data_IF_713956926889
#
_entry.id   IF_713956926889
#
_cell.length_a   1.000
_cell.length_b   1.000
_cell.length_c   1.000
_cell.angle_alpha   90.00
_cell.angle_beta   90.00
_cell.angle_gamma   90.00
#
_symmetry.space_group_name_H-M   'P 1'
#
loop_
_entity.id
_entity.type
_entity.pdbx_description
1 polymer ?
#
# COMPACT_ATOMS: atom_id res chain seq x y z
N UNK A 1 38.96 13.51 4.52
CA UNK A 1 37.54 13.34 4.42
C UNK A 1 36.38 13.66 5.17
N UNK A 2 35.88 14.60 5.61
CA UNK A 2 35.14 14.71 6.71
C UNK A 2 33.77 15.44 6.11
N UNK A 3 32.83 15.10 6.54
CA UNK A 3 31.39 15.26 5.66
C UNK A 3 30.85 15.67 6.87
N UNK A 4 30.00 16.91 6.58
CA UNK A 4 28.88 16.93 8.04
C UNK A 4 27.88 17.36 7.36
N UNK A 5 26.47 16.28 7.49
CA UNK A 5 25.29 16.32 7.10
C UNK A 5 24.39 16.96 8.63
N UNK A 6 24.14 18.31 8.33
CA UNK A 6 22.56 18.92 9.04
C UNK A 6 21.05 18.74 8.79
N UNK A 7 20.54 17.94 9.44
CA UNK A 7 18.91 18.24 9.56
C UNK A 7 18.17 18.58 10.51
N UNK A 8 17.36 19.62 10.01
CA UNK A 8 16.78 20.31 11.08
C UNK A 8 15.38 19.56 11.79
N UNK A 9 14.70 18.61 11.11
CA UNK A 9 13.63 17.87 11.48
C UNK A 9 13.34 16.39 10.81
N UNK A 10 13.13 15.66 10.57
CA UNK A 10 12.59 13.98 10.04
C UNK A 10 11.79 13.92 10.79
N UNK A 11 10.24 14.16 10.70
CA UNK A 11 9.35 13.76 11.23
C UNK A 11 9.12 12.19 11.23
N UNK A 12 8.75 11.81 9.43
CA UNK A 12 8.73 10.32 9.81
C UNK A 12 8.86 10.11 8.29
N UNK A 13 9.98 9.20 7.88
CA UNK A 13 9.88 8.83 6.08
C UNK A 13 9.19 7.89 6.26
N UNK A 14 7.84 7.92 5.17
CA UNK A 14 7.42 6.37 5.11
C UNK A 14 8.02 5.64 4.06
N UNK A 15 9.51 5.14 4.49
CA UNK A 15 9.98 4.38 3.86
C UNK A 15 9.16 2.61 3.09
N UNK A 16 8.57 2.56 3.77
CA UNK A 16 7.52 1.38 2.98
C UNK A 16 7.24 1.69 1.51
N UNK A 17 6.11 3.00 1.73
CA UNK A 17 5.76 3.84 0.64
C UNK A 17 6.89 4.04 -0.46
N UNK A 18 8.11 4.18 0.19
CA UNK A 18 9.33 4.90 -1.08
C UNK A 18 9.79 3.76 -1.74
N UNK A 19 9.91 2.62 -0.56
CA UNK A 19 10.64 1.40 -1.40
C UNK A 19 9.40 1.02 -2.21
N UNK A 20 8.13 0.41 -2.06
CA UNK A 20 7.16 -0.30 -2.65
C UNK A 20 6.76 0.89 -4.04
N UNK A 21 6.92 2.48 -3.91
CA UNK A 21 6.78 3.65 -5.19
C UNK A 21 8.08 3.00 -6.05
N UNK A 22 9.51 3.18 -5.54
CA UNK A 22 10.43 2.77 -6.42
C UNK A 22 10.42 0.97 -7.29
N UNK A 23 10.06 0.26 -6.65
CA UNK A 23 9.94 -1.05 -7.09
C UNK A 23 9.08 -1.18 -8.23
N UNK A 24 7.87 -0.61 -7.93
CA UNK A 24 6.53 -0.57 -8.76
C UNK A 24 6.80 0.45 -10.10
N UNK A 25 8.05 1.73 -9.90
CA UNK A 25 8.48 2.41 -10.91
C UNK A 25 8.96 1.80 -11.88
N UNK A 26 9.97 1.35 -11.33
CA UNK A 26 11.48 0.14 -11.85
C UNK A 26 10.18 -0.77 -12.78
N UNK A 27 9.46 -1.10 -12.53
CA UNK A 27 8.60 -2.54 -13.12
C UNK A 27 7.31 -1.84 -13.69
N UNK A 28 7.43 -0.90 -14.41
CA UNK A 28 6.46 0.11 -15.58
C UNK A 28 5.23 0.59 -15.07
N UNK A 29 5.10 0.27 -13.77
CA UNK A 29 3.72 0.91 -13.24
C UNK A 29 3.68 2.51 -12.83
N UNK A 30 2.94 3.54 -13.37
CA UNK A 30 2.81 4.56 -12.76
C UNK A 30 2.55 4.65 -11.63
N UNK A 31 3.08 5.06 -10.54
CA UNK A 31 2.93 6.11 -8.99
C UNK A 31 2.89 7.59 -8.99
N UNK A 32 2.08 8.01 -8.06
CA UNK A 32 1.38 9.53 -7.38
C UNK A 32 1.52 9.27 -5.89
N UNK A 33 1.69 10.19 -5.16
CA UNK A 33 2.00 9.83 -3.92
C UNK A 33 1.09 11.67 -3.67
N UNK A 34 0.22 11.53 -2.58
CA UNK A 34 -0.20 12.32 -2.24
C UNK A 34 -0.75 12.50 -0.57
N UNK A 35 0.38 13.28 -0.15
CA UNK A 35 0.08 13.94 1.22
C UNK A 35 -0.88 14.78 2.03
N UNK A 36 -1.41 13.76 2.73
CA UNK A 36 -2.83 14.76 3.03
C UNK A 36 -2.42 15.82 4.06
N UNK A 37 -1.63 16.40 4.77
CA UNK A 37 -1.28 17.53 5.23
C UNK A 37 -1.29 18.67 4.20
N UNK A 38 -0.52 18.27 2.75
CA UNK A 38 -1.17 19.48 2.10
C UNK A 38 -2.16 19.39 1.05
N UNK A 39 -2.88 18.47 0.51
CA UNK A 39 -3.86 18.84 -0.12
C UNK A 39 -4.66 17.96 0.15
N UNK A 40 -5.99 17.97 -0.32
CA UNK A 40 -7.13 16.91 0.07
C UNK A 40 -6.89 15.97 -0.82
N UNK A 41 -7.25 14.57 0.00
CA UNK A 41 -7.02 13.44 -0.67
C UNK A 41 -8.40 12.72 -1.74
N UNK A 42 -9.30 13.31 -1.32
CA UNK A 42 -10.31 13.01 -2.72
C UNK A 42 -10.57 13.84 -3.42
N UNK A 43 -9.83 15.26 -3.49
CA UNK A 43 -9.81 15.73 -4.78
C UNK A 43 -8.77 15.44 -5.55
N UNK A 44 -7.46 14.93 -5.06
CA UNK A 44 -6.36 14.46 -5.29
C UNK A 44 -6.61 13.39 -6.22
N UNK A 45 -7.21 12.79 -5.68
CA UNK A 45 -7.94 10.68 -6.14
C UNK A 45 -9.10 11.21 -7.00
N UNK A 46 -9.87 12.24 -7.00
CA UNK A 46 -10.67 12.61 -8.45
C UNK A 46 -10.27 13.03 -9.89
N UNK A 47 -9.21 13.71 -9.22
CA UNK A 47 -7.79 14.17 -10.33
C UNK A 47 -6.70 13.32 -11.25
N UNK A 48 -6.58 12.52 -10.26
CA UNK A 48 -5.33 11.50 -10.85
C UNK A 48 -5.83 10.04 -11.29
N UNK A 49 -7.43 9.87 -11.35
CA UNK A 49 -7.86 8.53 -11.45
C UNK A 49 -7.30 7.41 -11.26
N UNK A 50 -6.92 7.34 -9.86
CA UNK A 50 -6.15 5.83 -9.94
C UNK A 50 -6.62 4.79 -9.97
N UNK A 51 -6.45 3.18 -10.39
CA UNK A 51 -7.12 2.49 -10.41
C UNK A 51 -6.89 1.75 -9.00
N UNK A 52 -5.84 1.82 -8.14
CA UNK A 52 -5.88 0.69 -6.89
C UNK A 52 -5.14 2.55 -5.75
N UNK A 53 -5.77 2.27 -4.79
CA UNK A 53 -5.34 3.30 -3.84
C UNK A 53 -4.75 3.00 -2.68
N UNK A 54 -3.61 2.83 -2.35
CA UNK A 54 -2.91 2.14 -1.26
C UNK A 54 -2.51 3.05 0.25
N UNK A 55 -3.05 2.73 1.48
CA UNK A 55 -2.43 2.95 2.67
C UNK A 55 -1.41 2.60 3.32
N UNK A 56 -0.39 3.26 3.75
CA UNK A 56 0.36 2.31 4.91
C UNK A 56 -0.07 3.25 6.15
N UNK A 57 -1.02 2.08 6.69
CA UNK A 57 -1.61 2.66 8.10
C UNK A 57 -0.72 1.81 9.34
N UNK A 58 -0.61 2.69 10.51
CA UNK A 58 -0.04 2.04 11.82
C UNK A 58 -1.06 2.58 13.04
N UNK A 59 -1.35 1.85 13.99
CA UNK A 59 -2.43 2.13 14.77
C UNK A 59 -2.24 3.71 15.62
N UNK A 60 -3.31 4.14 15.76
CA UNK A 60 -3.60 5.79 15.74
C UNK A 60 -4.10 6.32 14.69
N UNK A 61 -3.87 5.95 13.39
CA UNK A 61 -4.19 6.32 11.80
C UNK A 61 -5.33 5.73 11.28
N UNK A 62 -5.47 4.60 11.92
CA UNK A 62 -6.57 3.68 10.60
C UNK A 62 -8.21 4.38 10.73
N UNK A 63 -8.42 5.48 11.50
CA UNK A 63 -9.47 5.45 11.62
C UNK A 63 -9.95 6.53 10.62
N UNK A 64 -9.11 7.51 10.49
CA UNK A 64 -8.60 8.41 9.64
C UNK A 64 -8.56 8.12 7.65
N UNK A 65 -7.81 6.88 7.75
CA UNK A 65 -7.81 7.04 6.52
C UNK A 65 -8.95 5.94 5.95
N UNK A 66 -9.48 4.86 7.19
CA UNK A 66 -10.91 4.10 6.47
C UNK A 66 -11.74 5.12 6.36
N UNK A 67 -12.08 6.54 6.93
CA UNK A 67 -13.01 7.61 7.06
C UNK A 67 -12.37 8.27 5.08
N UNK A 68 -11.48 8.52 5.10
CA UNK A 68 -10.81 8.75 3.16
C UNK A 68 -11.28 7.99 2.67
N UNK A 69 -10.59 6.68 3.07
CA UNK A 69 -11.10 5.64 1.79
C UNK A 69 -12.84 5.55 1.33
N UNK A 70 -13.98 5.65 2.77
CA UNK A 70 -15.03 5.53 2.31
C UNK A 70 -15.61 6.68 1.57
N UNK A 71 -14.83 7.83 1.25
CA UNK A 71 -15.03 9.13 0.73
C UNK A 71 -14.45 9.09 -0.61
N UNK A 72 -12.93 8.40 -0.78
CA UNK A 72 -13.00 8.29 -2.39
C UNK A 72 -13.85 7.56 -2.88
N UNK A 73 -14.27 6.29 -2.41
CA UNK A 73 -15.05 5.20 -2.85
C UNK A 73 -16.68 5.53 -2.96
N UNK A 74 -16.83 6.78 -2.29
CA UNK A 74 -18.17 7.18 -2.76
C UNK A 74 -18.45 8.05 -3.81
N UNK A 75 -17.08 8.40 -4.41
CA UNK A 75 -16.62 9.59 -5.53
C UNK A 75 -16.36 8.84 -7.27
N UNK A 76 -15.42 7.40 -6.76
CA UNK A 76 -15.23 6.58 -7.86
C UNK A 76 -14.69 4.97 -7.54
N UNK A 77 -15.16 4.83 -8.56
CA UNK A 77 -14.12 2.97 -8.51
C UNK A 77 -13.28 2.82 -8.27
N UNK A 78 -12.57 2.22 -7.36
CA UNK A 78 -10.88 2.30 -7.25
C UNK A 78 -11.43 0.78 -6.11
N UNK A 79 -10.02 -0.10 -6.32
CA UNK A 79 -9.44 -0.75 -5.22
C UNK A 79 -8.84 -0.43 -4.41
N UNK A 80 -9.07 -0.19 -2.50
CA UNK A 80 -8.75 0.21 -2.06
C UNK A 80 -7.66 -1.22 -1.34
N UNK A 81 -6.63 -1.07 -0.84
CA UNK A 81 -5.57 -1.91 -0.44
C UNK A 81 -5.08 -1.12 0.67
N UNK A 82 -4.52 -1.88 1.56
CA UNK A 82 -4.09 -1.43 3.21
C UNK A 82 -3.06 -2.33 3.90
N UNK A 83 -1.98 -1.50 4.01
CA UNK A 83 -0.93 -2.28 4.16
C UNK A 83 -0.33 -1.58 5.34
N UNK A 84 1.23 -1.91 6.44
CA UNK A 84 2.10 -1.45 7.77
C UNK A 84 1.39 -2.00 8.80
N UNK A 85 2.43 -2.07 9.71
CA UNK A 85 2.17 -2.49 11.06
C UNK A 85 0.39 -2.61 11.84
N UNK A 86 -0.23 -1.56 11.44
CA UNK A 86 -1.67 -1.78 11.80
C UNK A 86 -2.33 -3.35 11.00
N UNK A 87 -2.26 -3.01 9.72
CA UNK A 87 -3.43 -4.36 9.29
C UNK A 87 -2.34 -5.62 9.51
N UNK A 88 -0.90 -5.33 9.37
CA UNK A 88 -0.01 -6.53 9.93
C UNK A 88 -0.69 -6.99 11.52
N UNK A 89 -0.77 -6.81 12.19
CA UNK A 89 -0.83 -7.20 13.53
C UNK A 89 -2.70 -7.49 13.93
N UNK A 90 -3.60 -6.19 12.93
CA UNK A 90 -4.83 -6.18 13.31
C UNK A 90 -5.65 -6.98 11.80
N UNK A 91 -5.40 -8.18 10.81
CA UNK A 91 -6.06 -8.22 9.90
C UNK A 91 -7.44 -8.25 9.98
N UNK A 92 -8.36 -8.36 11.04
CA UNK A 92 -9.99 -8.02 11.15
C UNK A 92 -10.36 -6.97 10.71
N UNK A 93 -9.40 -5.57 9.82
CA UNK A 93 -9.38 -4.41 9.35
C UNK A 93 -9.89 -4.90 8.27
N UNK A 94 -9.48 -6.06 7.51
CA UNK A 94 -10.69 -6.63 5.87
C UNK A 94 -11.92 -6.35 6.39
N UNK A 95 -12.19 -6.96 7.13
CA UNK A 95 -13.85 -6.81 7.50
C UNK A 95 -14.43 -5.28 7.38
N UNK A 96 -13.47 -4.06 7.61
CA UNK A 96 -14.00 -2.68 7.40
C UNK A 96 -15.08 -2.43 6.45
N UNK A 97 -15.71 -1.61 6.44
CA UNK A 97 -16.30 -1.22 4.95
C UNK A 97 -15.76 -1.00 4.08
N UNK A 98 -15.37 -0.81 2.59
CA UNK A 98 -14.66 -0.48 1.47
C UNK A 98 -13.34 -0.98 1.55
N UNK A 99 -13.20 -1.51 2.40
CA UNK A 99 -11.24 -2.54 2.39
C UNK A 99 -11.41 -3.23 1.46
N UNK A 100 -10.83 -3.55 0.71
CA UNK A 100 -10.84 -4.53 -0.64
C UNK A 100 -9.48 -5.41 -0.48
N UNK A 101 -8.78 -4.92 -0.01
CA UNK A 101 -7.38 -6.06 0.41
C UNK A 101 -6.74 -4.97 1.86
N UNK A 102 -6.17 -6.28 2.34
CA UNK A 102 -4.99 -6.12 3.43
C UNK A 102 -3.92 -6.87 3.16
N UNK A 103 -2.59 -6.20 3.38
CA UNK A 103 -1.58 -7.01 2.99
C UNK A 103 -0.91 -7.12 4.37
N UNK A 104 -0.51 -8.33 4.78
CA UNK A 104 0.26 -8.88 6.15
C UNK A 104 1.62 -9.10 6.04
N UNK A 105 2.11 -8.61 6.52
CA UNK A 105 3.92 -8.53 6.59
C UNK A 105 4.39 -7.67 5.56
N UNK A 106 5.58 -8.05 4.76
CA UNK A 106 6.18 -7.55 3.73
C UNK A 106 5.72 -7.00 2.58
N UNK A 107 5.15 -5.83 1.82
CA UNK A 107 4.50 -5.61 1.15
C UNK A 107 5.35 -5.50 -0.19
N UNK A 108 6.38 -5.26 -0.30
CA UNK A 108 7.55 -5.19 -1.56
C UNK A 108 6.91 -5.88 -2.75
N UNK A 109 7.20 -7.09 -3.03
CA UNK A 109 6.98 -7.74 -3.83
C UNK A 109 5.95 -8.74 -4.16
N UNK A 110 4.76 -8.64 -2.92
CA UNK A 110 3.53 -8.50 -3.03
C UNK A 110 2.77 -7.10 -3.71
N UNK A 111 3.01 -6.23 -3.13
CA UNK A 111 2.43 -5.21 -3.80
C UNK A 111 2.58 -5.02 -5.44
N UNK A 112 4.04 -5.36 -5.32
CA UNK A 112 4.26 -5.81 -7.03
C UNK A 112 3.54 -7.02 -7.67
N UNK A 113 3.23 -7.97 -7.51
CA UNK A 113 2.74 -8.90 -7.79
C UNK A 113 1.04 -8.50 -8.08
N UNK A 114 0.46 -7.93 -7.08
CA UNK A 114 -0.99 -7.54 -7.23
C UNK A 114 -1.13 -6.40 -8.52
N UNK A 115 -0.41 -5.54 -8.88
CA UNK A 115 -0.49 -4.70 -9.55
C UNK A 115 0.24 -5.19 -10.77
N UNK A 116 0.96 -6.02 -11.31
CA UNK A 116 1.42 -6.94 -12.45
C UNK A 116 -0.09 -8.06 -12.44
N UNK A 117 -0.52 -8.30 -11.85
CA UNK A 117 -1.81 -9.23 -11.78
C UNK A 117 -3.05 -8.71 -12.25
N UNK A 118 -3.43 -6.88 -11.80
CA UNK A 118 -4.40 -6.28 -11.78
C UNK A 118 -4.74 -5.93 -13.21
N UNK A 119 -3.03 -5.18 -14.03
CA UNK A 119 -2.88 -4.93 -14.99
C UNK A 119 -2.76 -5.58 -16.38
N UNK A 120 -2.41 -6.78 -16.01
CA UNK A 120 -2.46 -8.32 -16.77
C UNK A 120 -4.04 -8.79 -16.86
N UNK A 121 -5.01 -8.50 -16.07
CA UNK A 121 -6.10 -9.09 -15.91
C UNK A 121 -6.50 -10.39 -15.48
N UNK A 122 -5.18 -10.72 -14.77
CA UNK A 122 -5.00 -12.01 -13.62
C UNK A 122 -5.98 -11.90 -12.67
N UNK A 123 -5.74 -13.06 -12.39
CA UNK A 123 -6.41 -13.74 -11.05
C UNK A 123 -5.46 -13.48 -10.03
N UNK A 124 -6.01 -11.96 -8.86
CA UNK A 124 -4.75 -11.75 -7.76
C UNK A 124 -5.65 -11.90 -6.35
N UNK A 125 -6.47 -13.20 -6.61
CA UNK A 125 -7.41 -13.45 -4.74
C UNK A 125 -5.97 -14.29 -4.26
N UNK A 126 -5.29 -14.91 -4.84
CA UNK A 126 -4.42 -16.46 -4.52
C UNK A 126 -3.12 -15.37 -4.04
N UNK A 127 -2.72 -14.24 -4.04
CA UNK A 127 -1.57 -13.65 -4.05
C UNK A 127 -0.73 -13.65 -2.33
N UNK A 128 0.29 -14.51 -1.69
CA UNK A 128 0.68 -14.62 -0.30
C UNK A 128 1.01 -13.29 0.24
N UNK A 129 0.46 -12.93 1.25
CA UNK A 129 0.71 -11.64 2.29
C UNK A 129 -0.81 -11.15 2.19
N UNK A 130 -1.66 -11.52 0.84
CA UNK A 130 -2.69 -10.17 1.27
C UNK A 130 -3.70 -11.13 1.63
N UNK A 131 -4.81 -10.89 2.02
CA UNK A 131 -6.37 -10.79 2.62
C UNK A 131 -7.05 -9.81 1.20
N UNK A 132 -8.16 -10.44 0.88
CA UNK A 132 -8.95 -9.54 0.02
C UNK A 132 -10.21 -10.69 0.27
N UNK A 133 -11.04 -9.33 0.29
CA UNK A 133 -12.71 -9.14 0.09
C UNK A 133 -13.54 -9.47 -1.03
N UNK A 134 -13.97 -10.43 -1.59
CA UNK A 134 -14.56 -10.58 -2.81
C UNK A 134 -16.00 -11.46 -2.77
N UNK A 135 -17.04 -10.10 -3.45
CA UNK A 135 -18.46 -10.65 -2.86
C UNK A 135 -18.63 -10.70 -1.55
N UNK A 136 -18.42 -10.40 -0.83
CA UNK A 136 -18.37 -10.15 0.84
C UNK A 136 -17.87 -11.24 1.65
N UNK A 137 -16.90 -11.82 0.96
CA UNK A 137 -15.90 -13.02 1.89
C UNK A 137 -14.72 -12.81 1.99
N UNK A 138 -14.01 -13.22 2.69
CA UNK A 138 -12.62 -12.63 3.27
C UNK A 138 -11.79 -13.95 2.63
N UNK A 139 -11.37 -13.86 1.43
CA UNK A 139 -9.66 -14.62 0.89
C UNK A 139 -8.82 -14.52 1.73
N UNK A 140 -8.31 -14.99 2.42
CA UNK A 140 -6.94 -15.51 3.41
C UNK A 140 -5.97 -16.02 2.40
N UNK A 141 -4.95 -15.49 2.57
CA UNK A 141 -3.68 -15.89 1.56
C UNK A 141 -2.45 -16.12 2.86
N UNK A 142 -1.14 -17.54 2.84
CA UNK A 142 -0.40 -17.52 3.51
C UNK A 142 0.56 -16.36 3.45
N UNK A 143 1.52 -16.26 4.28
CA UNK A 143 2.49 -15.08 4.15
C UNK A 143 3.29 -15.58 3.34
N UNK A 144 4.28 -14.70 2.70
CA UNK A 144 5.44 -15.26 1.88
C UNK A 144 6.92 -15.14 2.73
N UNK A 145 7.80 -16.29 2.72
CA UNK A 145 9.01 -16.61 3.29
C UNK A 145 9.34 -14.59 3.49
N UNK A 146 9.97 -14.20 4.55
CA UNK A 146 10.51 -12.73 4.42
C UNK A 146 11.83 -12.60 2.91
N UNK A 147 11.80 -12.19 2.62
CA UNK A 147 12.85 -11.43 2.11
C UNK A 147 14.12 -11.98 2.13
N UNK A 148 15.06 -12.65 1.26
CA UNK A 148 16.21 -12.89 1.45
C UNK A 148 17.36 -11.72 1.64
N UNK A 149 19.10 -11.75 1.76
CA UNK A 149 19.75 -10.64 2.11
C UNK A 149 19.73 -10.22 0.16
N UNK A 150 19.45 -10.85 -0.65
CA UNK A 150 19.66 -10.60 -2.04
C UNK A 150 18.83 -9.98 -2.63
N UNK A 151 17.34 -10.09 -2.42
CA UNK A 151 16.15 -10.15 -2.35
C UNK A 151 15.63 -8.40 -2.17
N UNK A 152 16.74 -8.37 -0.85
CA UNK A 152 16.51 -6.52 -0.31
C UNK A 152 17.52 -6.33 -0.83
N UNK A 153 18.64 -6.09 -0.87
CA UNK A 153 19.91 -5.40 -1.86
C UNK A 153 19.20 -5.39 -3.26
N UNK A 154 18.08 -6.26 -3.60
CA UNK A 154 17.77 -6.18 -4.77
C UNK A 154 16.60 -4.81 -4.88
N UNK A 155 16.32 -3.97 -3.88
CA UNK A 155 15.28 -3.04 -3.68
C UNK A 155 16.37 -1.73 -4.33
N UNK A 156 15.08 -1.41 -4.90
CA UNK A 156 15.87 0.23 -5.64
C UNK A 156 16.64 1.03 -4.66
N UNK A 157 16.59 0.78 -3.23
CA UNK A 157 17.26 2.03 -2.72
C UNK A 157 18.34 1.31 -1.42
N UNK A 158 18.36 -0.11 -1.76
CA UNK A 158 19.33 -1.18 -0.73
C UNK A 158 20.69 -0.99 -1.74
#
# INVERSE_FOLDING_TARGET
>A
MHILFIAKEIDDEPHGILLISALLKKHGHRVSLVVASEQDPVQAALRLRPDVVGYSVYTGTQLYYLDVNRRIKAQIPVMSVFGGPHPTFFPEMIEQEGVDGVCVGEGEYATLELLNALEARQPYTGIRNWLFKVDGRVVRNPLRPLLTSAELDALPFA
#
